data_IF_739483342512
#
_entry.id   IF_739483342512
#
_cell.length_a   1.000
_cell.length_b   1.000
_cell.length_c   1.000
_cell.angle_alpha   90.00
_cell.angle_beta   90.00
_cell.angle_gamma   90.00
#
_symmetry.space_group_name_H-M   'P 1'
#
loop_
_entity.id
_entity.type
_entity.pdbx_description
1 polymer ?
#
# COMPACT_ATOMS: atom_id res chain seq x y z
N UNK A 1 -3.52 -17.59 -15.41
CA UNK A 1 -3.24 -18.00 -14.08
C UNK A 1 -3.57 -17.34 -12.88
N UNK A 2 -4.68 -17.25 -12.32
CA UNK A 2 -5.32 -16.71 -11.08
C UNK A 2 -5.06 -17.22 -9.64
N UNK A 3 -4.20 -16.28 -9.29
CA UNK A 3 -3.60 -16.28 -7.47
C UNK A 3 -4.94 -15.73 -7.37
N UNK A 4 -5.65 -15.43 -6.73
CA UNK A 4 -6.43 -15.48 -5.56
C UNK A 4 -6.37 -16.33 -4.06
N UNK A 5 -4.97 -15.78 -3.71
CA UNK A 5 -4.81 -16.41 -2.04
C UNK A 5 -6.02 -15.95 -1.32
N UNK A 6 -7.42 -16.41 -1.00
CA UNK A 6 -8.10 -15.79 0.06
C UNK A 6 -6.81 -15.87 1.65
N UNK A 7 -7.03 -14.85 1.75
CA UNK A 7 -6.07 -14.44 3.42
C UNK A 7 -6.03 -15.46 3.69
N UNK A 8 -4.18 -15.76 3.67
CA UNK A 8 -4.09 -17.18 3.97
C UNK A 8 -3.04 -16.76 5.40
N UNK A 9 -4.07 -17.55 6.45
CA UNK A 9 -3.70 -17.72 7.35
C UNK A 9 -2.86 -16.62 8.80
N UNK A 10 -2.97 -15.08 7.93
CA UNK A 10 -2.44 -14.19 8.83
C UNK A 10 -2.12 -13.16 8.25
N UNK A 11 -1.90 -12.98 6.49
CA UNK A 11 -1.05 -11.60 5.90
C UNK A 11 -2.47 -11.16 5.01
N UNK A 12 -1.80 -10.18 4.83
CA UNK A 12 -2.38 -9.23 3.66
C UNK A 12 -1.74 -8.30 3.00
N UNK A 13 -2.28 -8.57 1.66
CA UNK A 13 -1.47 -8.34 0.25
C UNK A 13 -2.04 -6.75 -0.09
N UNK A 14 -1.03 -5.92 -0.22
CA UNK A 14 -1.61 -4.40 -0.73
C UNK A 14 -0.63 -4.23 -1.64
N UNK A 15 -1.18 -3.70 -2.43
CA UNK A 15 -0.35 -2.83 -3.87
C UNK A 15 -0.02 -1.42 -3.68
N UNK A 16 1.10 -1.39 -3.80
CA UNK A 16 1.63 0.22 -4.07
C UNK A 16 1.65 0.42 -5.46
N UNK A 17 1.28 1.82 -6.15
CA UNK A 17 1.40 2.44 -7.10
C UNK A 17 2.90 3.38 -6.78
N UNK A 18 3.92 3.52 -7.46
CA UNK A 18 4.99 4.43 -7.53
C UNK A 18 5.63 4.81 -8.88
N UNK A 19 6.04 5.83 -8.91
CA UNK A 19 6.94 6.17 -10.10
C UNK A 19 7.58 5.75 -11.13
N UNK A 20 8.39 4.36 -10.61
CA UNK A 20 8.75 3.08 -11.09
C UNK A 20 7.61 1.43 -11.24
N UNK A 21 6.63 1.59 -11.31
CA UNK A 21 5.50 0.80 -11.57
C UNK A 21 4.81 0.44 -9.77
N UNK A 22 4.25 -1.14 -10.01
CA UNK A 22 3.43 -1.66 -8.84
C UNK A 22 4.38 -2.08 -8.05
N UNK A 23 4.16 -1.68 -6.51
CA UNK A 23 5.02 -2.27 -5.84
C UNK A 23 4.05 -3.14 -4.63
N UNK A 24 4.49 -4.60 -4.75
CA UNK A 24 3.68 -5.03 -3.47
C UNK A 24 4.45 -5.72 -2.44
N UNK A 25 3.40 -5.16 -1.35
CA UNK A 25 3.50 -5.04 0.12
C UNK A 25 2.48 -6.30 0.99
N UNK A 26 3.87 -6.74 1.78
CA UNK A 26 3.32 -7.97 2.52
C UNK A 26 2.92 -7.73 3.99
N UNK A 27 1.08 -7.49 3.99
CA UNK A 27 1.48 -6.80 5.61
C UNK A 27 0.52 -7.83 6.62
N UNK A 28 1.80 -7.94 7.85
CA UNK A 28 0.97 -9.39 8.46
C UNK A 28 0.03 -8.66 9.19
N UNK A 29 -0.99 -9.75 9.84
CA UNK A 29 -2.04 -9.68 10.34
C UNK A 29 -1.86 -8.88 12.03
N UNK A 30 -1.11 -8.76 12.51
CA UNK A 30 -0.98 -8.35 13.65
C UNK A 30 -0.70 -6.80 13.50
N UNK A 31 0.00 -6.62 12.35
CA UNK A 31 0.40 -4.80 11.69
C UNK A 31 -1.11 -4.24 11.17
N UNK A 32 -1.84 -5.02 10.32
CA UNK A 32 -2.78 -4.96 10.11
C UNK A 32 -3.99 -4.49 10.86
N UNK A 33 -4.15 -5.06 11.98
CA UNK A 33 -5.50 -5.27 12.80
C UNK A 33 -5.01 -3.60 13.88
N UNK A 34 -3.86 -3.40 14.06
CA UNK A 34 -3.21 -2.24 14.73
C UNK A 34 -2.62 -1.16 13.61
N UNK A 35 -3.13 -0.96 12.35
CA UNK A 35 -2.67 0.24 11.80
C UNK A 35 -3.90 -0.24 10.62
N UNK A 36 -4.96 -0.52 10.95
CA UNK A 36 -6.25 -0.75 10.51
C UNK A 36 -7.23 0.52 9.53
N UNK A 37 -6.89 1.34 9.97
CA UNK A 37 -7.35 2.75 9.70
C UNK A 37 -6.01 3.07 8.54
N UNK A 38 -5.55 2.98 9.00
CA UNK A 38 -4.14 3.49 7.60
C UNK A 38 -3.91 2.72 6.38
N UNK A 39 -4.62 1.30 6.99
CA UNK A 39 -4.56 0.14 5.73
C UNK A 39 -5.56 -0.01 4.87
N UNK A 40 -6.69 0.90 5.21
CA UNK A 40 -7.89 0.62 4.62
C UNK A 40 -8.62 2.42 3.70
N UNK A 41 -7.77 3.41 4.60
CA UNK A 41 -8.57 4.60 4.02
C UNK A 41 -7.65 5.77 3.56
N UNK A 42 -6.07 5.37 3.90
CA UNK A 42 -5.06 6.21 2.98
C UNK A 42 -4.92 6.23 1.56
N UNK A 43 -5.24 7.15 0.71
CA UNK A 43 -5.09 7.40 -0.28
C UNK A 43 -3.50 7.28 -0.94
N UNK A 44 -2.36 8.36 -0.21
CA UNK A 44 -1.55 8.10 -0.82
C UNK A 44 -0.78 7.80 1.04
N UNK A 45 -0.13 6.72 0.61
CA UNK A 45 0.63 5.67 1.69
C UNK A 45 2.34 5.50 1.41
N UNK A 46 3.02 6.01 3.51
CA UNK A 46 4.50 5.69 3.34
C UNK A 46 4.45 4.14 3.91
N UNK A 47 5.20 3.40 3.51
CA UNK A 47 6.10 2.14 3.67
C UNK A 47 7.24 1.93 4.78
N UNK A 48 7.09 1.74 5.73
CA UNK A 48 8.17 1.94 6.10
C UNK A 48 8.68 -0.17 6.32
N UNK A 49 9.73 -0.59 5.42
CA UNK A 49 9.11 -1.84 5.82
C UNK A 49 10.96 -2.81 5.06
N UNK A 50 10.57 -4.10 4.99
CA UNK A 50 12.04 -4.99 4.63
C UNK A 50 12.15 -5.40 2.68
N UNK A 51 12.84 -4.61 2.17
CA UNK A 51 12.36 -5.22 0.78
C UNK A 51 13.10 -6.39 0.95
N UNK A 52 12.62 -7.26 0.03
CA UNK A 52 13.06 -9.13 -0.05
C UNK A 52 12.67 -9.22 -1.62
N UNK A 53 13.63 -10.34 -2.21
CA UNK A 53 13.59 -10.16 -3.46
C UNK A 53 13.57 -11.80 -3.51
N UNK A 54 12.96 -12.48 -4.01
CA UNK A 54 12.63 -14.14 -4.07
C UNK A 54 12.31 -14.58 -5.31
N UNK A 55 13.58 -15.46 -5.75
CA UNK A 55 12.37 -15.86 -7.22
C UNK A 55 12.47 -15.03 -8.64
N UNK A 56 12.88 -13.66 -8.23
CA UNK A 56 13.13 -12.69 -9.34
C UNK A 56 11.46 -11.74 -9.12
N UNK A 57 10.73 -11.73 -7.99
CA UNK A 57 9.61 -11.26 -7.47
C UNK A 57 10.43 -10.00 -6.31
N UNK A 58 9.67 -9.38 -6.58
CA UNK A 58 10.31 -7.95 -5.18
C UNK A 58 8.94 -7.90 -4.90
N UNK A 59 9.05 -8.45 -3.47
CA UNK A 59 7.78 -7.09 -2.39
C UNK A 59 8.49 -6.54 -0.78
N UNK A 60 7.67 -5.79 -0.27
CA UNK A 60 8.20 -5.30 0.43
C UNK A 60 7.33 -5.53 1.70
N UNK A 61 8.26 -6.36 2.91
CA UNK A 61 7.44 -6.78 4.55
C UNK A 61 7.45 -5.52 5.10
N UNK A 62 6.29 -5.47 5.09
CA UNK A 62 5.50 -3.95 5.77
C UNK A 62 5.78 -3.89 7.40
N UNK A 63 6.80 -2.85 8.07
CA UNK A 63 6.92 -2.78 9.44
C UNK A 63 6.12 -1.86 10.04
N UNK A 64 5.64 -0.80 9.68
CA UNK A 64 4.78 0.82 9.49
C UNK A 64 4.25 1.02 8.64
N UNK A 65 2.93 1.52 8.42
CA UNK A 65 2.31 2.44 7.57
C UNK A 65 2.30 3.86 7.35
N UNK A 66 2.43 4.90 7.41
CA UNK A 66 2.06 5.82 7.19
C UNK A 66 1.02 6.58 6.62
N UNK A 67 -0.14 7.48 6.80
CA UNK A 67 -0.91 8.30 5.87
C UNK A 67 -0.07 9.12 5.99
N UNK A 68 -0.19 9.69 4.34
CA UNK A 68 0.62 10.99 3.81
C UNK A 68 -1.05 12.00 3.32
N UNK A 69 -2.02 11.79 3.77
CA UNK A 69 -3.42 12.15 2.50
C UNK A 69 -3.09 13.62 2.97
N UNK A 70 -2.49 14.27 3.95
CA UNK A 70 -2.60 15.71 4.17
C UNK A 70 -1.85 16.39 3.11
N UNK A 71 -0.71 15.58 2.58
CA UNK A 71 0.16 16.35 1.28
C UNK A 71 -0.49 16.26 0.41
N UNK A 72 -1.75 15.50 0.02
CA UNK A 72 -2.62 15.38 -1.56
C UNK A 72 -3.55 16.95 -0.89
N UNK A 73 -3.84 17.56 -0.14
CA UNK A 73 -4.91 18.51 0.43
C UNK A 73 -4.74 19.56 -0.18
N UNK A 74 -3.06 20.06 -0.47
CA UNK A 74 -3.08 21.06 -1.55
C UNK A 74 -2.43 20.48 -2.76
N UNK A 75 -2.77 19.32 -3.39
CA UNK A 75 -2.92 19.07 -4.63
C UNK A 75 -4.17 18.87 -5.63
N UNK A 76 -5.41 18.95 -5.01
CA UNK A 76 -6.73 19.20 -5.09
C UNK A 76 -6.60 20.33 -5.97
N UNK A 77 -6.84 19.91 -7.30
CA UNK A 77 -7.08 20.51 -8.66
C UNK A 77 -8.29 21.06 -8.63
N UNK A 78 -9.07 22.25 -8.45
CA UNK A 78 -10.31 22.54 -9.16
C UNK A 78 -10.50 21.66 -10.36
N UNK A 79 -12.10 20.86 -10.63
CA UNK A 79 -12.07 20.35 -11.66
C UNK A 79 -12.13 21.96 -12.51
N UNK A 80 -10.86 21.86 -13.45
CA UNK A 80 -10.81 22.62 -14.74
C UNK A 80 -11.86 22.60 -15.94
N UNK A 81 -13.50 23.21 -15.15
CA UNK A 81 -14.29 23.19 -16.49
C UNK A 81 -13.96 23.87 -17.51
N UNK A 82 -13.24 23.23 -18.31
CA UNK A 82 -13.57 23.80 -19.84
C UNK A 82 -14.60 24.02 -20.59
N UNK A 83 -15.48 25.54 -20.74
CA UNK A 83 -16.55 25.61 -21.09
C UNK A 83 -16.18 25.70 -22.51
#
# INVERSE_FOLDING_TARGET
MRQRPQTASGVTFLTLEDETGMVNAVVWRHLADRQHRVLVDTQLMQIDGRLERVDGVQHVIVQRMHCLDELLQGLRSHSRDFH
#
